data_IF_840568270862
#
_entry.id   IF_840568270862
#
_cell.length_a   1.000
_cell.length_b   1.000
_cell.length_c   1.000
_cell.angle_alpha   90.00
_cell.angle_beta   90.00
_cell.angle_gamma   90.00
#
_symmetry.space_group_name_H-M   'P 1'
#
loop_
_entity.id
_entity.type
_entity.pdbx_description
1 polymer ?
#
# COMPACT_ATOMS: atom_id res chain seq x y z
N UNK A 1 24.39 10.59 -9.38
CA UNK A 1 24.07 9.11 -9.79
C UNK A 1 22.64 9.18 -10.34
N UNK A 2 22.89 8.01 -11.79
CA UNK A 2 21.61 8.12 -12.82
C UNK A 2 20.45 7.76 -11.91
N UNK A 3 19.84 8.17 -12.08
CA UNK A 3 17.99 7.81 -11.58
C UNK A 3 17.65 6.04 -11.99
N UNK A 4 17.45 5.29 -11.29
CA UNK A 4 16.60 4.03 -11.54
C UNK A 4 15.56 4.54 -12.29
N UNK A 5 15.63 4.10 -13.98
CA UNK A 5 14.21 4.02 -14.61
C UNK A 5 13.11 3.41 -13.78
N UNK A 6 12.48 3.83 -13.74
CA UNK A 6 10.64 3.83 -12.97
C UNK A 6 10.04 2.79 -13.98
N UNK A 7 10.13 1.09 -13.34
CA UNK A 7 9.52 0.61 -14.57
C UNK A 7 8.14 1.11 -15.24
N UNK A 8 8.58 1.27 -16.78
CA UNK A 8 7.16 1.68 -17.41
C UNK A 8 5.72 0.40 -17.05
N UNK A 9 4.69 0.77 -16.66
CA UNK A 9 3.82 -0.23 -15.96
C UNK A 9 3.59 -0.90 -17.50
N UNK A 10 3.70 -2.36 -17.46
CA UNK A 10 3.72 -3.30 -18.28
C UNK A 10 2.24 -3.03 -18.25
N UNK A 11 1.66 -3.18 -19.83
CA UNK A 11 0.25 -3.78 -20.16
C UNK A 11 -0.72 -4.19 -19.09
N UNK A 12 -1.60 -3.89 -18.49
CA UNK A 12 -2.61 -4.52 -17.15
C UNK A 12 -2.60 -5.75 -17.51
N UNK A 13 -2.02 -6.69 -17.27
CA UNK A 13 -2.22 -8.08 -16.83
C UNK A 13 -3.54 -8.87 -16.22
N UNK A 14 -4.58 -8.77 -17.58
CA UNK A 14 -5.84 -8.59 -16.71
C UNK A 14 -6.65 -8.72 -15.88
N UNK A 15 -5.84 -9.93 -15.25
CA UNK A 15 -6.50 -11.46 -14.45
C UNK A 15 -5.59 -11.20 -13.13
N UNK A 16 -4.33 -10.13 -12.33
CA UNK A 16 -3.85 -9.57 -11.89
C UNK A 16 -4.80 -9.33 -10.65
N UNK A 17 -4.76 -9.61 -9.46
CA UNK A 17 -5.03 -8.88 -7.97
C UNK A 17 -3.86 -8.80 -7.30
N UNK A 18 -3.88 -7.60 -6.81
CA UNK A 18 -3.15 -6.52 -5.83
C UNK A 18 -3.46 -7.07 -4.79
N UNK A 19 -2.66 -7.39 -3.66
CA UNK A 19 -2.49 -7.47 -2.20
C UNK A 19 -1.78 -6.41 -1.38
N UNK A 20 -2.56 -5.48 -0.79
CA UNK A 20 -1.55 -4.59 0.68
C UNK A 20 -1.36 -5.40 1.50
N UNK A 21 -1.07 -5.42 2.54
CA UNK A 21 -0.81 -6.35 4.15
C UNK A 21 -0.03 -4.78 4.51
N UNK A 22 -1.14 -4.56 4.93
CA UNK A 22 -1.43 -3.29 6.21
C UNK A 22 -1.77 -4.31 7.91
N UNK A 23 -1.66 -5.25 7.92
CA UNK A 23 -1.36 -5.91 8.78
C UNK A 23 0.18 -6.57 9.41
N UNK A 24 0.36 -5.58 10.72
CA UNK A 24 1.67 -5.64 11.14
C UNK A 24 1.37 -5.80 12.93
N UNK A 25 2.22 -5.78 13.92
CA UNK A 25 2.61 -6.13 15.57
C UNK A 25 3.00 -4.24 15.42
N UNK A 26 3.04 -3.61 14.65
CA UNK A 26 3.61 -1.98 15.18
C UNK A 26 4.42 -1.98 16.11
N UNK A 27 5.00 -2.85 16.64
CA UNK A 27 6.03 -2.84 17.92
C UNK A 27 7.27 -2.21 17.65
N UNK A 28 7.57 -1.59 16.37
CA UNK A 28 8.93 -0.49 16.19
C UNK A 28 8.28 1.15 16.38
N UNK A 29 6.71 1.11 16.40
CA UNK A 29 6.00 2.34 16.26
C UNK A 29 5.30 2.08 17.13
N UNK A 30 5.47 2.15 18.58
CA UNK A 30 4.77 2.08 19.37
C UNK A 30 3.35 1.74 19.68
N UNK A 31 3.03 -0.12 19.08
CA UNK A 31 1.98 -0.64 18.47
C UNK A 31 1.28 0.09 17.55
N UNK A 32 1.19 0.81 17.15
CA UNK A 32 0.14 1.46 15.93
C UNK A 32 -0.15 0.62 14.63
N UNK A 33 -0.46 1.09 14.30
CA UNK A 33 -1.22 0.96 12.62
C UNK A 33 -0.61 1.27 11.69
N UNK A 34 0.72 0.75 11.13
CA UNK A 34 1.92 1.52 10.45
C UNK A 34 1.19 2.08 8.97
N UNK A 35 -0.13 1.29 8.63
CA UNK A 35 -1.28 1.52 6.97
C UNK A 35 -1.57 2.93 7.28
N UNK A 36 -1.52 3.54 8.73
CA UNK A 36 -2.86 4.77 8.97
C UNK A 36 -2.00 5.86 9.26
N UNK A 37 -0.49 5.43 9.47
CA UNK A 37 0.48 6.69 9.77
C UNK A 37 0.20 7.54 8.63
N UNK A 38 0.38 9.00 9.13
CA UNK A 38 0.09 10.37 7.84
C UNK A 38 1.82 10.31 7.36
N UNK A 39 1.96 10.12 6.16
CA UNK A 39 3.20 10.63 5.23
C UNK A 39 2.60 12.07 4.27
N UNK A 40 2.80 13.21 4.81
CA UNK A 40 3.02 14.03 3.91
C UNK A 40 1.56 14.13 3.91
N UNK A 41 0.87 14.28 4.96
CA UNK A 41 -0.66 14.59 5.34
C UNK A 41 -1.89 13.71 4.50
N UNK A 42 -1.35 12.62 4.03
CA UNK A 42 -1.66 11.07 3.35
C UNK A 42 -1.91 9.77 4.13
N UNK A 43 -2.46 8.87 4.57
CA UNK A 43 -2.06 7.50 5.01
C UNK A 43 -0.98 6.55 4.14
N UNK A 44 0.04 5.85 4.84
CA UNK A 44 1.06 5.26 4.36
C UNK A 44 0.08 4.05 3.12
N UNK A 45 -0.95 3.68 3.79
CA UNK A 45 -1.60 2.77 2.47
C UNK A 45 -2.15 3.31 1.51
N UNK A 46 -2.18 4.92 1.66
CA UNK A 46 -2.64 5.78 0.58
C UNK A 46 -1.88 5.76 -0.94
N UNK A 47 -1.19 5.91 -0.23
CA UNK A 47 0.25 6.00 -1.28
C UNK A 47 0.66 4.73 -1.79
N UNK A 48 0.43 3.47 -1.47
CA UNK A 48 0.17 2.42 -2.16
C UNK A 48 -0.92 1.82 -3.18
N UNK A 49 -1.82 2.24 -2.10
CA UNK A 49 -2.83 2.22 -3.11
C UNK A 49 -2.64 3.25 -4.78
N UNK A 50 -2.53 4.14 -4.60
CA UNK A 50 -2.56 5.11 -5.75
C UNK A 50 -1.16 4.66 -6.85
N UNK A 51 -0.58 4.00 -6.00
CA UNK A 51 0.98 2.95 -7.20
C UNK A 51 0.44 1.97 -7.49
N UNK A 52 -0.53 0.84 -7.10
CA UNK A 52 -0.61 -0.06 -7.24
C UNK A 52 -1.98 -0.34 -8.10
N UNK A 53 -2.91 0.73 -7.60
CA UNK A 53 -4.15 0.45 -8.52
C UNK A 53 -4.03 0.66 -10.08
N UNK A 54 -3.37 1.27 -10.83
CA UNK A 54 -3.04 1.23 -12.08
C UNK A 54 -2.75 -0.25 -12.90
N UNK A 55 -2.14 -0.60 -11.73
CA UNK A 55 -1.28 -1.90 -12.33
C UNK A 55 -1.99 -3.21 -12.25
N UNK A 56 -3.25 -3.27 -11.69
CA UNK A 56 -3.81 -4.69 -11.17
C UNK A 56 -5.45 -4.72 -11.53
N UNK A 57 -6.43 -5.38 -11.67
CA UNK A 57 -7.85 -5.25 -11.96
C UNK A 57 -8.43 -5.07 -10.71
N UNK A 58 -7.80 -6.12 -9.66
CA UNK A 58 -8.60 -5.67 -8.14
C UNK A 58 -7.54 -5.37 -7.41
N UNK A 59 -7.62 -4.57 -6.38
CA UNK A 59 -7.14 -4.54 -4.83
C UNK A 59 -7.48 -5.11 -3.86
N UNK A 60 -7.07 -5.65 -3.09
CA UNK A 60 -7.54 -6.21 -2.09
C UNK A 60 -6.25 -5.48 -0.90
N UNK A 61 -7.05 -5.21 0.48
CA UNK A 61 -6.63 -4.71 1.73
C UNK A 61 -6.38 -5.60 2.95
N UNK A 62 -5.62 -6.29 3.40
CA UNK A 62 -5.43 -6.89 4.59
C UNK A 62 -5.05 -6.35 5.97
N UNK A 63 -5.63 -5.57 6.40
CA UNK A 63 -5.48 -5.19 7.70
C UNK A 63 -5.91 -5.16 9.32
N UNK A 64 -5.19 -6.22 10.05
CA UNK A 64 -5.43 -6.40 11.37
C UNK A 64 -5.84 -5.74 12.61
N UNK A 65 -5.80 -4.38 12.21
CA UNK A 65 -6.04 -3.15 13.13
C UNK A 65 -7.26 -2.52 12.49
N UNK A 66 -8.30 -2.29 12.43
CA UNK A 66 -9.18 -0.82 12.16
C UNK A 66 -10.07 -0.95 12.97
N UNK A 67 -9.54 -0.43 14.64
CA UNK A 67 -10.72 -0.26 15.51
C UNK A 67 -11.42 0.92 15.26
N UNK A 68 -12.63 0.91 14.42
CA UNK A 68 -13.58 2.20 14.72
C UNK A 68 -14.19 2.34 16.08
N UNK A 69 -13.60 3.62 16.86
CA UNK A 69 -14.08 3.76 17.84
C UNK A 69 -15.37 5.10 17.51
#
# INVERSE_FOLDING_TARGET
MPGHPNPTPAAPCTEVTGLILAGGRGARLGGADKGLLPLTSQPLVQHVFERLAPQVRTVLLSANRNHAR
#
